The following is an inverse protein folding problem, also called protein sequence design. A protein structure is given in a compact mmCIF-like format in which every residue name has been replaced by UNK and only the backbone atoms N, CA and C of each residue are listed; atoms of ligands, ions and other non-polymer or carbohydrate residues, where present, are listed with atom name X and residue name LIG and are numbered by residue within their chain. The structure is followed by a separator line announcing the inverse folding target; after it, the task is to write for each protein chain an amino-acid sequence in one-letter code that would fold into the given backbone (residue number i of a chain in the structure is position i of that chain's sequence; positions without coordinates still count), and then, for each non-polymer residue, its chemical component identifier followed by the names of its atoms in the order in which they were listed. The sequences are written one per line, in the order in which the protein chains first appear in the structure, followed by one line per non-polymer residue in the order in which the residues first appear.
data_IF_904092145446
#
_entry.id   IF_904092145446
#
_cell.length_a   1.000
_cell.length_b   1.000
_cell.length_c   1.000
_cell.angle_alpha   90.00
_cell.angle_beta   90.00
_cell.angle_gamma   90.00
#
_symmetry.space_group_name_H-M   'P 1'
#
loop_
_entity.id
_entity.type
_entity.pdbx_description
1 polymer ?
#
# COMPACT_ATOMS: atom_id res chain seq x y z
N UNK A 1 16.53 58.00 -23.06
CA UNK A 1 16.53 56.76 -23.85
C UNK A 1 16.70 55.27 -22.76
N UNK A 2 16.06 53.99 -22.80
CA UNK A 2 15.45 53.43 -22.27
C UNK A 2 16.65 51.87 -22.33
N UNK A 3 16.81 51.79 -21.34
CA UNK A 3 16.56 50.22 -20.55
C UNK A 3 16.85 49.56 -19.40
N UNK A 4 15.80 49.60 -18.68
CA UNK A 4 16.07 48.05 -17.71
C UNK A 4 16.85 47.14 -17.99
N UNK A 5 17.88 47.00 -17.87
CA UNK A 5 18.16 45.05 -17.37
C UNK A 5 17.70 44.88 -16.52
N UNK A 6 16.53 43.98 -16.49
CA UNK A 6 16.04 42.61 -15.64
C UNK A 6 17.61 41.71 -15.60
N UNK A 7 18.15 41.93 -14.19
CA UNK A 7 19.19 41.20 -13.09
C UNK A 7 18.29 39.82 -13.14
N UNK A 8 17.13 39.38 -13.23
CA UNK A 8 16.52 38.37 -13.09
C UNK A 8 17.80 36.99 -13.03
N UNK A 9 18.26 36.26 -12.15
CA UNK A 9 19.14 34.93 -12.57
C UNK A 9 18.24 33.54 -13.50
N UNK A 10 19.15 33.46 -14.63
CA UNK A 10 18.06 32.55 -15.60
C UNK A 10 17.16 31.87 -14.82
N UNK A 11 16.05 31.78 -15.32
CA UNK A 11 15.86 30.48 -14.75
C UNK A 11 15.73 29.41 -15.68
N UNK A 12 16.13 28.52 -15.38
CA UNK A 12 16.84 27.11 -15.84
C UNK A 12 15.05 26.47 -15.94
N UNK A 13 14.40 26.80 -17.01
CA UNK A 13 12.82 25.92 -17.28
C UNK A 13 13.17 24.09 -16.96
N UNK A 14 12.46 23.62 -16.36
CA UNK A 14 12.29 21.98 -16.35
C UNK A 14 12.48 21.61 -17.71
N UNK A 15 13.80 21.05 -17.89
CA UNK A 15 13.39 19.64 -19.20
C UNK A 15 13.15 19.03 -18.67
N UNK A 16 11.48 18.88 -19.32
CA UNK A 16 10.84 17.30 -19.20
C UNK A 16 11.61 16.71 -19.95
N UNK A 17 12.51 16.17 -19.28
CA UNK A 17 13.51 14.83 -19.80
C UNK A 17 12.36 13.77 -19.28
N UNK A 18 11.35 13.08 -20.43
CA UNK A 18 11.03 12.06 -19.69
C UNK A 18 11.93 11.08 -19.70
N UNK A 19 11.83 10.70 -18.80
CA UNK A 19 12.53 8.90 -18.39
C UNK A 19 11.93 7.73 -19.60
N UNK A 20 12.84 7.38 -20.21
CA UNK A 20 12.73 6.51 -21.39
C UNK A 20 11.60 5.59 -21.05
N UNK A 21 10.76 4.92 -21.90
CA UNK A 21 9.55 4.12 -21.62
C UNK A 21 10.68 2.74 -21.29
N UNK A 22 9.67 2.20 -20.16
CA UNK A 22 9.97 1.39 -19.65
C UNK A 22 10.49 0.02 -20.60
N UNK A 23 11.67 -0.13 -20.55
CA UNK A 23 11.99 -1.81 -21.22
C UNK A 23 11.04 -2.45 -21.33
N UNK A 24 10.37 -3.43 -21.90
CA UNK A 24 9.27 -4.10 -21.59
C UNK A 24 9.61 -5.46 -20.87
N UNK A 25 10.48 -5.39 -20.38
CA UNK A 25 10.69 -6.52 -19.16
C UNK A 25 10.40 -5.76 -17.59
N UNK A 26 10.40 -4.55 -17.24
CA UNK A 26 10.11 -4.00 -16.09
C UNK A 26 8.44 -4.04 -15.66
N UNK A 27 8.02 -4.33 -14.70
CA UNK A 27 6.40 -4.51 -14.26
C UNK A 27 6.22 -2.90 -13.90
N UNK A 28 4.61 -2.85 -14.58
CA UNK A 28 4.05 -1.57 -14.11
C UNK A 28 4.01 -1.24 -12.68
N UNK A 29 4.43 -0.06 -12.00
CA UNK A 29 4.24 0.03 -10.85
C UNK A 29 2.59 0.60 -10.36
N UNK A 30 2.05 -0.23 -9.65
CA UNK A 30 0.85 0.42 -9.26
C UNK A 30 1.14 2.00 -8.55
N UNK A 31 -0.07 2.47 -8.68
CA UNK A 31 -0.49 3.94 -8.86
C UNK A 31 -0.50 4.23 -7.29
N UNK A 32 -0.67 3.07 -6.53
CA UNK A 32 -0.72 3.85 -4.86
C UNK A 32 0.69 3.88 -4.90
N UNK A 33 1.66 3.03 -5.61
CA UNK A 33 3.18 3.26 -4.57
C UNK A 33 4.19 5.04 -4.65
N UNK A 34 3.04 5.62 -5.89
CA UNK A 34 3.38 7.13 -5.78
C UNK A 34 3.19 7.82 -4.24
N UNK A 35 1.85 7.49 -4.27
CA UNK A 35 1.32 7.77 -2.72
C UNK A 35 1.82 7.24 -1.55
N UNK A 36 2.20 6.38 -1.40
CA UNK A 36 3.66 5.93 -0.58
C UNK A 36 4.83 6.61 -0.80
N UNK A 37 5.82 6.45 -1.86
CA UNK A 37 6.59 7.57 -1.92
C UNK A 37 6.78 8.81 -1.00
N UNK A 38 5.67 9.41 -1.69
CA UNK A 38 5.10 11.07 -1.84
C UNK A 38 4.73 10.55 0.11
N UNK A 39 4.53 9.87 0.77
CA UNK A 39 4.04 9.71 1.99
C UNK A 39 5.90 9.39 2.79
N UNK A 40 6.55 8.84 2.20
CA UNK A 40 7.90 8.55 2.38
C UNK A 40 9.02 8.05 1.64
N UNK A 41 9.77 8.58 0.92
CA UNK A 41 10.67 7.55 -0.34
C UNK A 41 10.77 6.22 0.26
N UNK A 42 11.51 6.15 1.45
CA UNK A 42 11.70 4.57 2.01
C UNK A 42 10.69 3.37 2.24
N UNK A 43 9.70 4.08 2.74
CA UNK A 43 8.40 3.69 2.63
C UNK A 43 8.23 2.48 1.51
N UNK A 44 7.99 3.46 0.28
CA UNK A 44 7.70 2.94 -1.18
C UNK A 44 8.78 2.16 -0.96
N UNK A 45 10.44 2.40 -0.99
CA UNK A 45 11.25 1.27 -1.40
C UNK A 45 10.85 -0.11 -0.31
N UNK A 46 10.82 -0.38 0.44
CA UNK A 46 10.45 -1.48 1.66
C UNK A 46 9.37 -1.91 0.78
N UNK A 47 8.09 -1.30 0.43
CA UNK A 47 7.02 -1.90 -0.09
C UNK A 47 7.51 -2.34 -1.58
N UNK A 48 7.88 -1.56 -2.26
CA UNK A 48 8.11 -2.01 -3.73
C UNK A 48 9.41 -2.51 -4.28
N UNK A 49 10.50 -2.46 -3.80
CA UNK A 49 11.70 -3.06 -4.29
C UNK A 49 11.90 -4.22 -3.01
N UNK A 50 11.54 -4.24 -1.95
CA UNK A 50 11.91 -5.20 -1.06
C UNK A 50 10.68 -6.16 -0.81
N UNK A 51 9.25 -5.63 -1.47
CA UNK A 51 8.40 -6.52 -1.30
C UNK A 51 7.88 -6.73 0.26
N UNK A 52 8.19 -5.84 1.09
CA UNK A 52 8.07 -5.76 3.00
C UNK A 52 6.65 -5.46 2.86
N UNK A 53 5.98 -6.03 3.37
CA UNK A 53 4.21 -5.70 3.75
C UNK A 53 4.18 -6.00 5.57
N UNK A 54 4.02 -5.26 5.89
CA UNK A 54 2.97 -5.44 7.25
C UNK A 54 1.78 -4.76 7.44
N UNK A 55 0.78 -5.65 8.09
CA UNK A 55 -0.63 -4.94 8.09
C UNK A 55 -0.86 -3.73 9.07
N UNK A 56 -1.12 -2.45 8.75
CA UNK A 56 -1.92 -1.81 9.92
C UNK A 56 -3.23 -2.31 10.38
N UNK A 57 -3.38 -1.63 11.19
CA UNK A 57 -4.89 -1.81 11.88
C UNK A 57 -5.94 -0.99 10.98
N UNK A 58 -5.26 0.10 10.15
CA UNK A 58 -6.33 0.58 9.13
C UNK A 58 -6.31 -0.21 7.51
N UNK A 59 -5.41 -1.22 7.23
CA UNK A 59 -5.57 -1.62 5.68
C UNK A 59 -6.50 -2.84 6.09
N UNK A 60 -6.05 -3.84 7.62
CA UNK A 60 -7.25 -4.81 7.52
C UNK A 60 -8.39 -4.60 7.34
N UNK A 61 -8.97 -3.61 8.17
CA UNK A 61 -10.26 -2.67 7.83
C UNK A 61 -10.75 -2.33 6.36
N UNK A 62 -10.05 -1.32 5.62
CA UNK A 62 -10.00 -1.44 4.29
C UNK A 62 -10.60 -2.36 3.40
N UNK A 63 -10.08 -3.27 3.48
CA UNK A 63 -10.36 -4.88 2.41
C UNK A 63 -11.67 -5.60 2.71
N UNK A 64 -12.83 -4.75 3.84
CA UNK A 64 -13.81 -4.91 4.09
C UNK A 64 -14.94 -4.58 2.92
N UNK A 65 -14.40 -2.91 3.36
CA UNK A 65 -15.31 -2.15 2.57
C UNK A 65 -14.91 -1.89 1.53
N UNK A 66 -13.86 -1.79 0.58
CA UNK A 66 -13.59 -2.14 -0.47
C UNK A 66 -14.10 -3.62 -1.44
N UNK A 67 -14.66 -4.32 -0.47
CA UNK A 67 -15.76 -5.72 -1.32
C UNK A 67 -17.15 -5.55 -1.94
N UNK A 68 -17.55 -4.11 -1.25
CA UNK A 68 -18.70 -3.36 -2.15
C UNK A 68 -18.39 -2.59 -3.34
N UNK A 69 -17.46 -1.60 -3.53
CA UNK A 69 -16.91 -1.37 -4.61
C UNK A 69 -16.33 -1.93 -5.39
N UNK A 70 -15.39 -2.65 -5.51
CA UNK A 70 -14.53 -3.93 -6.24
C UNK A 70 -15.39 -4.89 -6.91
N UNK A 71 -16.87 -4.72 -6.83
CA UNK A 71 -17.77 -5.61 -8.09
C UNK A 71 -17.90 -4.62 -9.46
N UNK A 72 -16.97 -5.29 -9.83
CA UNK A 72 -17.13 -4.51 -11.14
C UNK A 72 -18.41 -4.33 -11.57
N UNK A 73 -19.40 -3.15 -12.03
CA UNK A 73 -20.60 -2.42 -11.92
C UNK A 73 -20.09 -1.28 -13.04
N UNK A 74 -20.53 -1.38 -14.07
CA UNK A 74 -20.33 -0.15 -15.16
C UNK A 74 -19.53 -0.43 -15.94
N UNK A 75 -19.99 -0.58 -17.60
CA UNK A 75 -18.48 -0.55 -18.48
C UNK A 75 -17.88 1.07 -18.42
N UNK A 76 -17.03 1.69 -18.43
CA UNK A 76 -16.29 2.60 -18.98
C UNK A 76 -16.04 2.78 -20.69
N UNK A 77 -17.27 3.74 -21.15
CA UNK A 77 -17.30 3.26 -22.85
C UNK A 77 -15.80 4.25 -23.02
N UNK A 78 -15.23 3.90 -24.95
CA UNK A 78 -14.31 4.47 -24.64
C UNK A 78 -14.24 6.22 -25.15
N UNK A 79 -12.98 6.87 -25.09
CA UNK A 79 -13.24 8.00 -24.95
C UNK A 79 -14.08 8.63 -26.37
N UNK A 80 -13.62 8.29 -27.31
CA UNK A 80 -14.66 8.23 -28.72
C UNK A 80 -16.26 7.99 -28.51
N UNK A 81 -16.54 7.22 -27.50
CA UNK A 81 -17.91 7.20 -27.63
C UNK A 81 -18.82 7.47 -26.32
N UNK A 82 -17.68 8.26 -25.52
CA UNK A 82 -18.80 9.20 -24.47
C UNK A 82 -19.37 10.62 -25.14
N UNK A 83 -20.72 10.73 -24.93
CA UNK A 83 -21.67 12.30 -25.41
C UNK A 83 -21.52 13.27 -24.83
N UNK A 84 -21.42 14.15 -24.86
CA UNK A 84 -21.18 15.16 -24.36
C UNK A 84 -22.28 15.66 -23.01
N UNK A 85 -23.31 15.26 -23.56
CA UNK A 85 -24.74 14.78 -22.11
C UNK A 85 -24.38 13.45 -21.46
N UNK A 86 -23.69 12.73 -21.18
CA UNK A 86 -23.71 11.52 -20.63
C UNK A 86 -23.58 11.89 -19.03
N UNK A 87 -24.12 11.47 -18.11
CA UNK A 87 -24.06 10.55 -17.07
C UNK A 87 -23.79 9.47 -16.74
N UNK A 88 -22.68 8.85 -16.61
CA UNK A 88 -22.34 7.12 -16.02
C UNK A 88 -21.57 7.43 -14.72
N UNK A 89 -22.05 6.00 -14.18
CA UNK A 89 -20.78 5.70 -13.19
C UNK A 89 -20.23 4.29 -13.46
N UNK A 90 -18.70 4.20 -13.75
CA UNK A 90 -17.94 2.99 -13.58
C UNK A 90 -17.66 2.66 -12.66
N UNK A 91 -17.49 1.41 -12.27
CA UNK A 91 -16.62 0.82 -10.82
C UNK A 91 -15.72 -0.01 -11.01
N UNK A 92 -14.38 -0.16 -10.43
CA UNK A 92 -13.23 -0.97 -10.90
C UNK A 92 -12.56 -1.12 -11.83
N UNK A 93 -12.72 0.53 -12.57
CA UNK A 93 -11.84 0.19 -13.78
C UNK A 93 -10.40 0.23 -13.69
N UNK A 94 -9.64 -0.64 -14.31
CA UNK A 94 -8.09 -1.08 -14.36
C UNK A 94 -7.43 0.16 -15.51
N UNK A 95 -6.80 1.09 -15.51
CA UNK A 95 -5.75 1.59 -16.50
C UNK A 95 -4.38 1.84 -16.19
N UNK A 96 -3.38 1.48 -17.95
CA UNK A 96 -2.35 1.57 -17.43
C UNK A 96 -1.64 2.60 -18.40
N UNK A 97 -0.74 3.31 -18.32
CA UNK A 97 0.33 4.05 -19.14
C UNK A 97 1.75 3.80 -18.98
N UNK A 98 1.99 3.20 -20.18
CA UNK A 98 3.46 2.54 -20.17
C UNK A 98 4.55 4.04 -20.03
N UNK A 99 4.12 4.99 -20.59
CA UNK A 99 4.95 5.97 -20.41
C UNK A 99 4.87 6.69 -19.19
N UNK A 100 4.17 6.43 -18.30
CA UNK A 100 4.14 6.73 -16.92
C UNK A 100 4.96 5.43 -16.06
N UNK A 101 4.75 4.38 -16.73
CA UNK A 101 5.25 3.02 -15.70
C UNK A 101 4.67 2.41 -15.15
N UNK A 102 2.93 3.40 -15.21
CA UNK A 102 2.10 3.10 -13.87
C UNK A 102 0.85 2.29 -14.24
N UNK A 103 0.23 1.16 -13.43
CA UNK A 103 -0.94 0.85 -13.29
C UNK A 103 -2.12 1.35 -12.30
N UNK A 104 -3.28 1.73 -12.68
CA UNK A 104 -4.08 2.32 -11.72
C UNK A 104 -5.58 1.52 -11.61
N UNK A 105 -5.73 1.53 -10.35
CA UNK A 105 -7.25 0.53 -10.57
C UNK A 105 -7.90 1.74 -9.73
N UNK A 106 -8.96 2.36 -10.67
CA UNK A 106 -10.40 3.56 -10.01
C UNK A 106 -11.39 2.55 -9.06
N UNK A 107 -11.52 3.30 -8.30
CA UNK A 107 -12.63 2.53 -7.41
C UNK A 107 -13.90 2.78 -7.96
N UNK A 108 -13.92 4.29 -8.25
CA UNK A 108 -15.53 4.97 -9.38
C UNK A 108 -14.75 5.82 -9.93
N UNK A 109 -15.11 5.81 -10.87
CA UNK A 109 -15.13 6.97 -12.38
C UNK A 109 -16.73 7.48 -12.32
N UNK A 110 -16.72 9.05 -12.39
CA UNK A 110 -18.25 9.68 -12.66
C UNK A 110 -17.83 10.40 -14.10
N UNK A 111 -19.03 10.40 -14.68
CA UNK A 111 -18.82 11.16 -16.08
C UNK A 111 -20.04 12.02 -16.38
N UNK A 112 -20.08 13.53 -16.23
CA UNK A 112 -20.54 14.22 -15.91
C UNK A 112 -20.01 15.45 -17.12
N UNK A 113 -21.09 15.78 -17.92
CA UNK A 113 -21.32 16.69 -19.17
C UNK A 113 -19.83 16.29 -20.23
N UNK A 114 -19.72 14.79 -20.27
CA UNK A 114 -18.32 14.28 -20.72
C UNK A 114 -17.13 14.36 -20.35
N UNK A 115 -16.91 15.33 -19.11
CA UNK A 115 -15.99 15.30 -18.12
C UNK A 115 -15.70 13.89 -17.35
N UNK A 116 -14.33 13.13 -17.36
CA UNK A 116 -14.49 11.64 -16.31
C UNK A 116 -14.06 12.55 -14.56
N UNK A 117 -14.21 11.85 -13.67
CA UNK A 117 -13.88 12.58 -12.74
C UNK A 117 -13.66 10.81 -12.20
N UNK A 118 -12.26 10.69 -11.56
CA UNK A 118 -12.03 9.69 -10.73
C UNK A 118 -12.63 10.22 -9.14
N UNK A 119 -13.11 9.09 -8.78
CA UNK A 119 -13.68 9.21 -7.21
C UNK A 119 -12.69 7.99 -6.42
N UNK A 120 -11.90 8.31 -5.28
CA UNK A 120 -11.36 7.85 -4.47
C UNK A 120 -11.76 7.76 -2.99
N UNK A 121 -12.25 6.55 -2.44
CA UNK A 121 -12.92 6.34 -1.46
C UNK A 121 -11.71 6.44 -0.19
N UNK A 122 -11.66 7.31 0.83
CA UNK A 122 -11.04 7.15 2.17
C UNK A 122 -12.25 6.93 3.47
N UNK A 123 -11.47 5.72 4.21
CA UNK A 123 -12.20 5.35 5.49
C UNK A 123 -12.42 6.74 6.14
N UNK A 124 -11.19 7.72 6.64
CA UNK A 124 -11.26 8.44 7.76
C UNK A 124 -11.55 9.20 7.64
N UNK A 125 -11.64 10.69 8.52
CA UNK A 125 -12.38 11.67 8.57
C UNK A 125 -11.30 13.27 7.79
N UNK A 126 -11.78 13.77 6.81
CA UNK A 126 -11.59 14.86 6.03
C UNK A 126 -10.24 15.49 6.91
N UNK A 127 -9.21 15.86 6.92
CA UNK A 127 -8.19 16.52 7.35
C UNK A 127 -8.94 18.10 7.65
N UNK A 128 -8.39 19.08 8.84
CA UNK A 128 -8.73 20.00 8.32
C UNK A 128 -6.76 21.04 8.67
N UNK A 129 -6.93 21.04 7.13
CA UNK A 129 -5.86 21.51 6.35
C UNK A 129 -6.47 22.35 5.29
N UNK A 130 -5.76 23.74 4.76
CA UNK A 130 -6.06 24.23 3.84
C UNK A 130 -6.84 23.68 2.40
N UNK A 131 -6.07 22.38 2.14
CA UNK A 131 -6.45 21.56 0.55
C UNK A 131 -7.26 20.54 0.83
N UNK A 132 -7.64 20.27 2.48
CA UNK A 132 -8.84 18.85 2.42
C UNK A 132 -8.42 17.61 2.13
N UNK A 133 -7.16 17.28 1.84
CA UNK A 133 -6.67 16.07 1.40
C UNK A 133 -5.37 16.41 1.66
N UNK A 134 -4.50 15.62 2.24
CA UNK A 134 -2.83 15.51 2.60
C UNK A 134 -2.39 15.11 0.49
N UNK A 135 -1.08 15.69 0.59
CA UNK A 135 -0.54 15.20 -0.90
C UNK A 135 -0.27 14.08 -1.30
N UNK A 136 0.08 12.82 -0.47
CA UNK A 136 -0.28 11.72 -0.98
C UNK A 136 -1.24 11.19 -1.98
N UNK A 137 -2.33 11.36 -1.17
CA UNK A 137 -3.61 11.24 -1.79
C UNK A 137 -3.70 11.80 -3.34
N UNK A 138 -3.82 13.56 -2.88
CA UNK A 138 -3.63 14.36 -3.99
C UNK A 138 -3.36 13.75 -5.27
N UNK A 139 -1.74 13.41 -5.12
CA UNK A 139 -0.57 12.79 -5.63
C UNK A 139 -1.21 11.63 -6.61
N UNK A 140 -1.39 10.87 -5.70
CA UNK A 140 -2.42 9.93 -6.02
C UNK A 140 -3.68 9.71 -7.18
N UNK A 141 -4.37 10.68 -6.68
CA UNK A 141 -5.74 10.70 -8.02
C UNK A 141 -5.01 11.34 -8.91
N UNK A 142 -4.10 12.78 -9.06
CA UNK A 142 -3.44 13.30 -10.46
C UNK A 142 -3.26 11.63 -11.07
N UNK A 143 -2.32 11.20 -10.39
CA UNK A 143 -1.97 10.06 -11.20
C UNK A 143 -3.32 9.29 -11.99
N UNK A 144 -4.01 9.13 -11.66
CA UNK A 144 -5.16 8.36 -12.16
C UNK A 144 -6.02 9.35 -12.73
N UNK A 145 -5.93 10.69 -13.03
CA UNK A 145 -6.38 11.63 -13.96
C UNK A 145 -5.18 11.97 -14.95
N UNK A 146 -4.23 11.95 -14.84
CA UNK A 146 -2.81 11.79 -15.89
C UNK A 146 -2.92 10.24 -16.80
N UNK A 147 -3.65 9.47 -16.13
CA UNK A 147 -3.51 8.08 -16.83
C UNK A 147 -4.71 8.01 -17.76
N UNK A 148 -6.06 8.63 -16.84
CA UNK A 148 -7.23 9.11 -18.02
C UNK A 148 -6.89 10.11 -19.05
N UNK A 149 -6.32 10.80 -18.93
CA UNK A 149 -6.24 11.61 -20.20
C UNK A 149 -5.11 10.90 -21.35
N UNK A 150 -4.30 10.11 -21.00
CA UNK A 150 -3.52 9.07 -21.68
C UNK A 150 -4.73 8.33 -22.54
N UNK A 151 -5.12 7.84 -21.65
CA UNK A 151 -6.41 6.98 -22.95
C UNK A 151 -7.48 8.19 -23.27
N UNK A 152 -7.35 9.40 -23.71
CA UNK A 152 -8.17 10.28 -24.81
C UNK A 152 -9.11 10.83 -23.92
N UNK A 153 -9.03 10.93 -22.45
CA UNK A 153 -10.52 11.32 -21.90
C UNK A 153 -10.46 12.64 -21.21
N UNK A 154 -11.13 13.80 -21.19
CA UNK A 154 -11.29 14.65 -20.44
C UNK A 154 -10.86 14.79 -19.19
N UNK A 155 -10.70 15.01 -18.20
CA UNK A 155 -9.97 15.05 -17.02
C UNK A 155 -9.41 15.82 -16.09
N UNK A 156 -9.78 16.59 -15.65
CA UNK A 156 -9.36 18.08 -15.09
C UNK A 156 -8.96 18.33 -13.43
N UNK A 157 -9.40 17.23 -12.99
CA UNK A 157 -9.98 17.01 -11.61
C UNK A 157 -10.30 15.73 -11.29
N UNK A 158 -10.34 14.92 -9.46
CA UNK A 158 -10.81 14.19 -9.30
C UNK A 158 -11.88 14.87 -7.91
N UNK A 159 -11.97 13.69 -7.26
CA UNK A 159 -12.98 13.66 -5.82
C UNK A 159 -12.05 12.61 -4.69
N UNK A 160 -12.09 12.89 -3.65
CA UNK A 160 -11.78 12.11 -2.33
C UNK A 160 -13.23 12.18 -1.22
N UNK A 161 -13.96 11.23 -1.47
CA UNK A 161 -14.78 11.07 -0.38
C UNK A 161 -14.19 10.23 0.78
N UNK A 162 -14.71 10.97 1.94
CA UNK A 162 -14.07 10.69 3.59
C UNK A 162 -15.37 9.97 4.08
N UNK A 163 -15.36 8.68 4.17
CA UNK A 163 -16.84 7.77 4.93
C UNK A 163 -16.97 8.55 6.00
N UNK A 164 -16.25 8.24 6.81
CA UNK A 164 -16.77 8.79 8.12
C UNK A 164 -16.71 9.78 8.66
N UNK A 165 -16.37 11.17 7.48
CA UNK A 165 -16.84 12.36 7.52
C UNK A 165 -17.84 12.68 6.76
N UNK A 166 -18.33 11.71 6.01
CA UNK A 166 -19.73 12.07 4.66
C UNK A 166 -18.93 12.84 3.97
N UNK A 167 -18.06 13.36 3.81
CA UNK A 167 -17.80 14.94 2.77
C UNK A 167 -16.63 14.24 1.50
N UNK A 168 -16.77 15.08 0.38
CA UNK A 168 -16.74 15.35 -0.70
C UNK A 168 -15.47 16.28 -0.83
N UNK A 169 -14.44 16.23 -0.71
CA UNK A 169 -13.47 17.04 -1.33
C UNK A 169 -12.94 17.06 -3.29
N UNK A 170 -13.11 18.24 -3.87
CA UNK A 170 -12.72 18.32 -5.17
C UNK A 170 -11.18 18.38 -5.01
N UNK A 171 -10.54 17.90 -6.49
CA UNK A 171 -8.77 18.00 -6.00
C UNK A 171 -8.31 18.68 -7.63
N UNK A 172 -8.83 19.77 -8.11
CA UNK A 172 -8.07 20.32 -8.57
C UNK A 172 -6.71 20.03 -9.55
N UNK A 173 -6.66 19.38 -11.06
CA UNK A 173 -5.43 18.74 -11.34
C UNK A 173 -4.59 20.25 -11.84
N UNK A 174 -4.33 20.78 -11.07
CA UNK A 174 -3.74 22.17 -11.57
C UNK A 174 -1.93 22.02 -11.64
N UNK A 175 -1.31 22.84 -12.25
CA UNK A 175 0.25 22.64 -12.58
C UNK A 175 0.73 22.67 -11.55
N UNK A 176 0.55 22.85 -10.28
CA UNK A 176 1.54 23.11 -9.19
C UNK A 176 1.32 20.99 -8.88
N UNK A 177 -0.04 20.40 -8.55
CA UNK A 177 -0.25 19.40 -8.30
C UNK A 177 0.48 18.21 -9.59
N UNK A 178 -0.01 18.85 -10.62
CA UNK A 178 0.87 18.11 -12.07
C UNK A 178 1.98 18.38 -12.00
N UNK A 179 2.94 18.88 -12.14
CA UNK A 179 4.61 18.86 -11.37
C UNK A 179 4.93 18.15 -10.29
N UNK A 180 4.22 18.12 -9.20
CA UNK A 180 4.62 17.51 -7.84
C UNK A 180 4.08 16.20 -8.20
N UNK A 181 3.48 15.69 -9.24
CA UNK A 181 2.74 14.33 -9.62
C UNK A 181 3.97 13.50 -9.87
N UNK A 182 4.24 14.24 -11.11
CA UNK A 182 5.29 14.23 -12.25
C UNK A 182 6.75 14.31 -11.14
N UNK A 183 7.38 14.55 -10.32
CA UNK A 183 8.53 14.60 -9.80
C UNK A 183 8.62 13.46 -8.60
N UNK A 184 7.57 13.10 -8.08
CA UNK A 184 6.80 12.17 -7.34
C UNK A 184 7.12 10.48 -8.14
N UNK A 185 6.26 10.63 -9.05
CA UNK A 185 7.08 9.05 -10.03
C UNK A 185 8.00 8.97 -10.62
N UNK A 186 8.70 10.24 -11.02
CA UNK A 186 10.11 10.09 -11.14
C UNK A 186 10.77 9.80 -9.77
N UNK A 187 11.03 10.34 -9.10
CA UNK A 187 11.65 10.05 -7.80
C UNK A 187 11.25 8.69 -7.28
N UNK A 188 10.56 8.20 -7.59
CA UNK A 188 10.03 6.84 -7.27
C UNK A 188 11.02 5.51 -8.60
N UNK A 189 10.40 5.97 -9.63
CA UNK A 189 11.42 5.74 -10.53
C UNK A 189 12.74 5.34 -10.24
N UNK A 190 13.61 6.24 -9.92
CA UNK A 190 14.80 6.56 -9.63
C UNK A 190 14.93 5.73 -8.26
N UNK A 191 14.47 5.38 -7.29
CA UNK A 191 14.59 4.77 -6.15
C UNK A 191 15.11 3.36 -6.76
N UNK A 192 13.50 2.85 -7.37
CA UNK A 192 12.88 1.47 -7.72
C UNK A 192 14.48 1.36 -9.03
N UNK A 193 15.16 1.34 -9.59
CA UNK A 193 16.13 1.45 -10.66
C UNK A 193 16.90 1.94 -9.65
N UNK A 194 17.84 2.14 -8.80
CA UNK A 194 19.08 2.72 -7.93
C UNK A 194 19.65 1.63 -7.44
N UNK A 195 18.67 0.97 -6.70
CA UNK A 195 19.54 0.28 -6.03
C UNK A 195 19.72 0.58 -4.39
N UNK A 196 19.49 1.77 -4.11
CA UNK A 196 19.85 2.74 -2.88
C UNK A 196 18.64 2.82 -2.26
N UNK A 197 18.83 2.31 -1.09
CA UNK A 197 17.68 2.66 -0.41
C UNK A 197 17.55 4.28 -0.07
N UNK A 198 16.54 4.71 0.51
CA UNK A 198 16.81 5.81 0.83
C UNK A 198 16.59 6.13 2.48
N UNK A 199 16.90 6.75 2.71
CA UNK A 199 17.53 7.20 3.99
C UNK A 199 15.89 7.46 4.86
N UNK A 200 15.88 6.88 6.44
CA UNK A 200 14.90 7.36 6.81
C UNK A 200 14.25 8.63 7.03
N UNK A 201 13.01 8.99 7.52
CA UNK A 201 12.79 10.60 7.26
C UNK A 201 13.47 11.11 8.67
N UNK A 202 13.82 12.36 9.08
CA UNK A 202 13.87 12.46 10.06
C UNK A 202 13.30 13.40 10.93
N UNK A 203 13.23 12.70 12.05
CA UNK A 203 12.29 13.38 13.49
C UNK A 203 10.75 13.20 12.86
N UNK A 204 10.08 12.68 11.70
CA UNK A 204 9.22 12.97 11.16
C UNK A 204 7.47 12.29 12.08
N UNK A 205 6.69 12.79 12.12
CA UNK A 205 5.79 12.44 13.10
C UNK A 205 4.92 11.55 12.22
N UNK A 206 5.36 11.41 10.97
CA UNK A 206 5.12 9.99 10.07
C UNK A 206 5.40 8.71 10.36
N UNK A 207 6.77 8.89 11.18
CA UNK A 207 7.63 7.40 11.29
C UNK A 207 6.83 6.40 12.43
N UNK A 208 6.03 7.08 13.44
CA UNK A 208 5.08 6.45 14.18
C UNK A 208 4.03 5.49 13.59
N UNK A 209 3.40 6.12 12.76
CA UNK A 209 2.33 5.81 12.34
C UNK A 209 2.29 5.03 11.21
N UNK A 210 3.82 4.57 10.36
CA UNK A 210 4.30 4.12 9.45
C UNK A 210 3.97 2.46 9.87
N UNK A 211 3.47 1.60 8.82
CA UNK A 211 3.40 -0.09 9.14
C UNK A 211 4.37 -0.43 9.17
N UNK A 212 5.53 0.03 8.62
CA UNK A 212 7.09 -0.49 8.69
C UNK A 212 7.67 -0.08 9.22
N UNK A 213 7.40 0.81 10.36
CA UNK A 213 8.42 1.29 10.93
C UNK A 213 8.90 0.19 12.02
N UNK A 214 8.67 -0.98 12.31
CA UNK A 214 9.21 -1.94 13.00
C UNK A 214 10.32 -2.95 12.23
N UNK A 215 10.18 -2.22 10.57
CA UNK A 215 11.18 -3.08 10.30
C UNK A 215 12.11 -1.80 9.73
N UNK A 216 11.90 -0.39 9.56
CA UNK A 216 12.50 0.49 8.72
C UNK A 216 13.45 0.64 10.33
N UNK A 217 12.87 0.64 11.41
CA UNK A 217 13.88 0.79 12.93
C UNK A 217 14.20 2.77 12.50
N UNK A 218 13.58 3.55 12.33
CA UNK A 218 14.57 5.25 11.81
C UNK A 218 15.04 5.49 12.60
N UNK A 219 15.06 5.41 13.95
CA UNK A 219 15.76 5.83 15.12
C UNK A 219 17.01 5.01 15.48
N UNK A 220 16.88 3.88 15.40
CA UNK A 220 18.48 2.81 15.33
C UNK A 220 19.07 3.02 14.28
N UNK A 221 18.45 3.37 12.46
CA UNK A 221 19.50 3.38 11.37
C UNK A 221 19.99 4.63 11.63
N UNK A 222 19.06 5.94 12.64
CA UNK A 222 19.83 6.97 12.31
C UNK A 222 21.34 6.96 13.52
N UNK A 223 20.32 6.31 14.48
CA UNK A 223 21.57 5.96 15.63
C UNK A 223 23.49 5.32 14.80
N UNK A 224 23.04 4.34 14.08
CA UNK A 224 23.78 3.48 13.72
C UNK A 224 25.05 4.50 12.74
N UNK A 225 24.11 5.37 11.67
CA UNK A 225 25.09 6.12 11.12
C UNK A 225 25.04 7.36 11.25
N UNK A 226 24.95 8.06 12.55
CA UNK A 226 25.86 9.30 12.99
C UNK A 226 25.77 9.40 14.81
N UNK A 227 25.47 8.38 15.74
CA UNK A 227 25.81 8.26 16.78
C UNK A 227 25.55 9.22 17.53
N UNK A 228 24.26 9.71 17.24
CA UNK A 228 23.77 11.16 17.55
C UNK A 228 23.02 11.49 18.90
N UNK A 229 21.63 10.26 19.03
CA UNK A 229 20.68 9.66 19.72
C UNK A 229 20.74 8.55 20.13
N UNK A 230 20.51 8.13 21.22
CA UNK A 230 20.29 6.69 22.15
C UNK A 230 18.70 6.51 21.58
N UNK A 231 18.47 5.44 20.92
CA UNK A 231 17.51 5.04 19.85
C UNK A 231 16.09 4.83 20.98
N UNK A 232 14.57 5.81 20.94
CA UNK A 232 13.45 5.27 21.56
C UNK A 232 13.19 3.72 21.25
N UNK A 233 13.02 3.16 22.47
CA UNK A 233 12.38 1.94 22.31
C UNK A 233 11.06 1.95 21.90
N UNK A 234 10.94 1.09 20.63
CA UNK A 234 10.05 1.22 20.31
C UNK A 234 8.84 0.04 21.11
N UNK A 235 7.60 0.24 21.58
CA UNK A 235 6.73 -0.50 22.29
C UNK A 235 5.98 -1.69 21.43
N UNK A 236 7.19 -2.35 21.28
CA UNK A 236 6.26 -3.46 20.67
C UNK A 236 5.26 -4.13 21.18
N UNK A 237 3.69 -4.45 20.83
CA UNK A 237 2.82 -4.91 21.18
C UNK A 237 3.44 -6.00 21.92
N UNK A 238 2.92 -6.68 23.01
CA UNK A 238 3.39 -8.11 23.70
C UNK A 238 2.61 -8.92 22.36
N UNK A 239 2.47 -10.17 22.28
CA UNK A 239 2.13 -10.87 21.04
C UNK A 239 1.96 -11.66 22.61
N UNK A 240 0.33 -12.18 22.87
CA UNK A 240 -0.20 -12.82 24.14
C UNK A 240 0.07 -14.38 23.50
N UNK A 241 0.31 -14.90 22.04
CA UNK A 241 0.51 -15.78 21.43
C UNK A 241 1.91 -16.47 22.18
N UNK A 242 1.62 -17.96 21.79
CA UNK A 242 2.70 -18.53 22.53
C UNK A 242 2.90 -19.97 21.52
N UNK A 243 4.34 -20.26 21.63
CA UNK A 243 5.14 -21.37 20.61
C UNK A 243 3.87 -22.54 21.40
N UNK A 244 3.28 -23.44 21.26
CA UNK A 244 2.50 -24.93 21.34
C UNK A 244 3.85 -25.88 20.49
N UNK A 245 4.74 -26.25 21.99
CA UNK A 245 5.32 -27.77 21.91
C UNK A 245 4.61 -29.17 21.92
N UNK A 246 4.87 -29.77 20.83
CA UNK A 246 4.37 -31.19 20.92
C UNK A 246 5.76 -32.26 20.77
N UNK A 247 6.21 -32.49 21.95
CA UNK A 247 6.90 -33.42 22.95
C UNK A 247 6.90 -34.80 23.05
N UNK A 248 6.46 -35.74 22.19
CA UNK A 248 5.75 -36.78 22.27
C UNK A 248 6.12 -38.05 21.05
N UNK A 249 6.83 -38.76 21.27
CA UNK A 249 6.45 -40.04 20.24
C UNK A 249 5.12 -40.42 19.52
N UNK A 250 5.14 -40.69 18.68
CA UNK A 250 3.82 -40.42 17.32
C UNK A 250 2.16 -39.89 18.08
N UNK A 251 2.48 -38.79 18.32
CA UNK A 251 1.73 -37.96 19.14
C UNK A 251 0.98 -37.86 17.56
N UNK A 252 -0.66 -37.50 17.71
CA UNK A 252 -1.79 -36.35 16.83
C UNK A 252 -2.08 -35.18 17.30
N UNK A 253 -1.83 -34.23 16.37
CA UNK A 253 -2.08 -32.75 16.27
C UNK A 253 -3.83 -32.84 15.82
N UNK A 254 -5.18 -32.20 16.15
CA UNK A 254 -5.90 -32.30 15.23
C UNK A 254 -7.05 -30.90 15.93
N UNK A 255 -7.58 -30.51 14.61
CA UNK A 255 -8.65 -29.38 14.91
C UNK A 255 -10.25 -29.59 15.58
N UNK A 256 -10.29 -29.42 16.50
CA UNK A 256 -11.40 -29.18 16.94
C UNK A 256 -12.19 -27.61 17.34
N UNK A 257 -13.40 -27.02 16.47
CA UNK A 257 -13.69 -25.81 17.09
C UNK A 257 -12.42 -25.08 17.09
N UNK A 258 -12.69 -23.94 18.08
CA UNK A 258 -11.07 -23.08 18.44
C UNK A 258 -9.86 -23.54 18.51
N UNK A 259 -9.34 -25.02 18.91
CA UNK A 259 -8.56 -25.46 19.90
C UNK A 259 -7.79 -26.76 18.66
N UNK A 260 -6.72 -26.84 19.04
CA UNK A 260 -5.51 -27.41 18.61
C UNK A 260 -5.60 -28.66 19.95
N UNK A 261 -6.10 -29.84 19.61
CA UNK A 261 -6.08 -31.16 20.52
C UNK A 261 -4.84 -31.94 20.36
N UNK A 262 -4.21 -32.37 21.09
CA UNK A 262 -2.71 -32.85 21.26
C UNK A 262 -3.56 -34.37 21.90
N UNK A 263 -3.00 -35.94 21.24
CA UNK A 263 -3.21 -36.73 20.84
C UNK A 263 -1.72 -37.87 21.34
N UNK A 264 -2.00 -38.93 21.80
CA UNK A 264 -0.75 -39.66 22.12
C UNK A 264 -1.90 -40.68 22.79
N UNK A 265 -1.09 -41.56 21.96
CA UNK A 265 -1.56 -43.20 21.84
C UNK A 265 -3.58 -43.09 21.83
N UNK A 266 -4.12 -42.51 21.10
CA UNK A 266 -5.59 -41.96 20.69
C UNK A 266 -6.47 -41.59 21.88
N UNK A 267 -5.24 -41.28 22.87
CA UNK A 267 -6.07 -40.32 24.43
C UNK A 267 -5.61 -38.68 23.74
N UNK A 268 -7.02 -38.23 23.67
CA UNK A 268 -6.28 -36.81 24.23
C UNK A 268 -5.56 -36.23 25.60
N UNK A 269 -4.59 -35.72 25.24
CA UNK A 269 -3.80 -35.57 26.50
C UNK A 269 -4.07 -33.61 26.88
N UNK A 270 -3.96 -33.48 25.94
CA UNK A 270 -3.57 -31.33 26.46
C UNK A 270 -4.54 -30.75 24.97
N UNK A 271 -4.98 -29.42 25.06
CA UNK A 271 -5.52 -28.41 24.27
C UNK A 271 -4.89 -27.18 24.32
N UNK A 272 -4.57 -26.48 23.40
CA UNK A 272 -4.59 -25.31 22.74
C UNK A 272 -5.32 -24.56 22.13
N UNK A 273 -5.82 -23.37 22.91
CA UNK A 273 -6.56 -22.72 21.76
C UNK A 273 -5.79 -21.73 20.52
N UNK A 274 -6.51 -21.68 19.73
CA UNK A 274 -5.70 -21.22 18.14
C UNK A 274 -5.08 -19.87 18.46
N UNK A 275 -6.35 -19.18 18.80
CA UNK A 275 -5.52 -17.50 19.66
C UNK A 275 -4.18 -17.38 20.20
N UNK A 276 -4.11 -17.84 21.53
CA UNK A 276 -3.30 -17.78 22.12
C UNK A 276 -1.95 -18.64 21.48
N UNK A 277 -1.94 -19.48 20.14
CA UNK A 277 -0.95 -20.00 19.35
C UNK A 277 -0.53 -19.63 18.47
N UNK A 278 1.35 -18.76 18.69
CA UNK A 278 1.60 -18.14 17.62
C UNK A 278 2.72 -19.40 16.77
N UNK A 279 3.26 -19.97 17.17
CA UNK A 279 3.55 -21.49 16.42
C UNK A 279 3.43 -22.92 16.80
N UNK A 280 3.41 -23.65 15.89
CA UNK A 280 3.10 -24.84 16.27
C UNK A 280 4.79 -25.69 15.86
N UNK A 281 5.08 -26.10 17.09
CA UNK A 281 6.68 -27.05 16.50
C UNK A 281 6.47 -28.61 16.87
N UNK A 282 6.73 -29.23 16.43
CA UNK A 282 6.44 -30.94 16.35
C UNK A 282 8.15 -31.22 16.63
N UNK A 283 8.59 -31.82 17.67
CA UNK A 283 9.48 -32.66 17.53
C UNK A 283 9.34 -34.42 17.58
N UNK A 284 9.96 -34.80 16.69
CA UNK A 284 9.89 -36.06 16.07
C UNK A 284 8.85 -36.19 15.07
N UNK A 285 8.55 -38.07 15.13
CA UNK A 285 7.45 -38.58 14.15
C UNK A 285 6.11 -37.67 15.35
N UNK A 286 5.48 -37.04 14.25
CA UNK A 286 4.52 -35.95 15.07
C UNK A 286 3.30 -35.99 13.66
N UNK A 287 2.41 -36.66 13.65
CA UNK A 287 1.08 -36.40 12.53
C UNK A 287 0.09 -35.13 13.08
N UNK A 288 0.19 -34.52 11.73
CA UNK A 288 -1.14 -32.92 11.52
C UNK A 288 -2.10 -33.80 10.97
N UNK A 289 -2.99 -33.71 11.30
CA UNK A 289 -4.27 -33.78 10.45
C UNK A 289 -5.23 -32.59 9.17
N UNK A 290 -5.07 -32.69 8.31
CA UNK A 290 -4.87 -31.74 7.48
C UNK A 290 -6.30 -30.97 7.37
N UNK A 291 -7.25 -31.09 8.20
CA UNK A 291 -7.72 -29.95 8.58
C UNK A 291 -7.54 -28.59 9.54
N UNK A 292 -6.25 -29.07 10.04
CA UNK A 292 -5.50 -28.43 11.31
C UNK A 292 -4.49 -27.80 10.53
N UNK A 293 -3.65 -28.54 9.48
CA UNK A 293 -3.16 -27.74 8.85
C UNK A 293 -3.54 -26.79 8.37
N UNK A 294 -4.48 -26.98 7.11
CA UNK A 294 -5.47 -26.10 6.74
C UNK A 294 -5.94 -24.62 7.67
N UNK A 295 -6.37 -24.84 8.93
CA UNK A 295 -6.34 -23.70 9.53
C UNK A 295 -5.32 -23.14 9.85
N UNK A 296 -4.09 -23.60 10.51
CA UNK A 296 -2.90 -22.87 10.63
C UNK A 296 -2.47 -22.32 9.34
N UNK A 297 -2.62 -22.40 8.83
CA UNK A 297 -1.89 -22.21 7.06
C UNK A 297 -2.68 -21.01 7.33
N UNK A 298 -4.27 -20.70 6.97
CA UNK A 298 -5.02 -19.67 6.74
C UNK A 298 -4.90 -18.56 7.86
N UNK A 299 -4.45 -19.21 8.81
CA UNK A 299 -4.17 -18.34 9.89
C UNK A 299 -2.40 -17.36 9.55
N UNK A 300 -1.80 -17.85 9.18
CA UNK A 300 -0.34 -17.62 9.01
C UNK A 300 0.16 -18.12 10.42
N UNK A 301 -0.47 -19.57 10.65
CA UNK A 301 0.50 -19.40 12.04
C UNK A 301 1.36 -20.74 11.47
N UNK A 302 2.98 -20.48 11.78
CA UNK A 302 3.84 -21.40 11.16
C UNK A 302 3.71 -22.73 12.07
N UNK A 303 4.38 -23.53 11.22
CA UNK A 303 4.43 -25.18 11.83
C UNK A 303 6.17 -25.55 11.87
N UNK A 304 6.31 -25.59 12.42
CA UNK A 304 8.29 -25.85 12.59
C UNK A 304 8.07 -27.74 12.57
N UNK A 305 8.54 -28.30 11.94
CA UNK A 305 8.75 -30.39 12.37
C UNK A 305 10.50 -30.20 12.68
N UNK A 306 10.67 -30.37 13.66
CA UNK A 306 12.04 -30.86 14.08
C UNK A 306 11.73 -33.05 14.24
N UNK A 307 12.03 -33.30 12.85
CA UNK A 307 12.64 -34.34 12.86
C UNK A 307 13.19 -35.53 12.53
N UNK A 308 13.88 -36.21 13.23
CA UNK A 308 15.28 -36.76 12.75
C UNK A 308 15.44 -37.68 11.87
N UNK A 309 15.47 -37.20 10.70
CA UNK A 309 15.01 -38.00 9.46
C UNK A 309 14.19 -36.89 8.59
N UNK A 310 14.56 -36.22 7.29
CA UNK A 310 13.84 -35.27 6.65
C UNK A 310 12.66 -35.80 6.19
#
# INVERSE_FOLDING_TARGET
MPKNADESPPIQGDLALPFPELSGDQPLMPARMVNEYQYCPRLAYLEWVQGEWAESADTVDGRYKHRRVDKAAGHLPTASELDEDEQLHARSVTLSSNRLGLIAKLDLIEVEDGVVIPVDYKRGKRPHIACGVYDPERVQLCVQGLILQEHGYQCEEGAIYFVESKERVRVAFDDELRTLTINAISGLRLIAEGGRMPQPLDDSPKCPRCSLVGICLPDEVRYLHHGTIQPRPLAVARDEALPVYVQAHSAKVAKKGENLEIFIDDKKVQDARLIDTSQLVLMGNIYVTTPCLHELMKRGVPITWHSYGG
#
